data_IF_915451244659
#
_entry.id   IF_915451244659
#
_cell.length_a   1.000
_cell.length_b   1.000
_cell.length_c   1.000
_cell.angle_alpha   90.00
_cell.angle_beta   90.00
_cell.angle_gamma   90.00
#
_symmetry.space_group_name_H-M   'P 1'
#
loop_
_entity.id
_entity.type
_entity.pdbx_description
1 polymer ?
#
# COMPACT_ATOMS: atom_id res chain seq x y z
N UNK A 1 9.02 -18.12 -2.13
CA UNK A 1 8.68 -18.19 -4.12
C UNK A 1 9.00 -16.50 -4.10
N UNK A 2 9.01 -16.17 -5.16
CA UNK A 2 8.69 -14.49 -5.53
C UNK A 2 8.05 -14.04 -4.86
N UNK A 3 6.95 -14.29 -4.87
CA UNK A 3 5.54 -13.82 -4.22
C UNK A 3 6.07 -13.20 -2.85
N UNK A 4 6.26 -14.70 -1.97
CA UNK A 4 6.40 -14.08 -0.58
C UNK A 4 7.56 -13.37 -0.27
N UNK A 5 8.69 -13.68 -1.18
CA UNK A 5 9.85 -13.01 -1.17
C UNK A 5 9.53 -10.75 -1.59
N UNK A 6 8.64 -11.09 -2.86
CA UNK A 6 7.97 -9.51 -2.74
C UNK A 6 7.76 -8.35 -2.26
N UNK A 7 6.42 -9.35 -1.41
CA UNK A 7 5.70 -9.01 -0.44
C UNK A 7 6.38 -8.50 1.05
N UNK A 8 7.43 -10.03 1.26
CA UNK A 8 8.22 -9.39 2.60
C UNK A 8 9.02 -8.46 2.74
N UNK A 9 9.29 -7.95 1.13
CA UNK A 9 10.26 -6.87 1.04
C UNK A 9 10.10 -5.56 1.11
N UNK A 10 8.48 -5.57 0.63
CA UNK A 10 7.66 -4.47 0.67
C UNK A 10 7.35 -4.17 2.04
N UNK A 11 6.69 -4.86 2.66
CA UNK A 11 6.53 -4.74 4.11
C UNK A 11 7.98 -4.20 4.66
N UNK A 12 9.00 -4.96 4.62
CA UNK A 12 10.10 -4.61 5.31
C UNK A 12 10.11 -2.98 5.28
N UNK A 13 10.21 -3.12 3.92
CA UNK A 13 10.66 -1.13 3.12
C UNK A 13 9.92 -0.49 3.73
N UNK A 14 8.98 -0.87 3.67
CA UNK A 14 8.00 0.06 4.42
C UNK A 14 8.02 0.75 6.08
N UNK A 15 7.93 -0.61 6.86
CA UNK A 15 8.00 -0.23 8.06
C UNK A 15 9.36 0.71 8.78
N UNK A 16 10.49 -0.07 7.65
CA UNK A 16 11.73 0.41 8.07
C UNK A 16 11.80 1.83 7.69
N UNK A 17 11.02 2.38 6.76
CA UNK A 17 10.99 4.12 6.44
C UNK A 17 10.40 5.03 7.45
N UNK A 18 9.12 4.07 7.65
CA UNK A 18 8.42 4.99 8.56
C UNK A 18 9.25 4.45 10.05
N UNK A 19 9.70 3.80 10.75
CA UNK A 19 10.75 3.88 12.03
C UNK A 19 11.50 5.10 11.48
N UNK A 20 12.42 4.74 10.86
CA UNK A 20 13.19 5.95 10.63
C UNK A 20 12.97 6.82 10.37
N UNK A 21 12.30 7.29 9.55
CA UNK A 21 11.68 9.05 9.87
C UNK A 21 10.98 9.64 10.40
N UNK A 22 9.57 8.77 10.87
CA UNK A 22 8.65 9.18 11.84
C UNK A 22 8.54 8.76 13.31
N UNK A 23 9.79 7.48 13.04
CA UNK A 23 9.44 6.58 14.50
C UNK A 23 8.49 5.86 14.44
N UNK A 24 7.70 5.36 13.32
CA UNK A 24 6.86 4.40 13.60
C UNK A 24 5.60 5.10 13.17
N UNK A 25 5.14 6.29 13.09
CA UNK A 25 4.03 7.22 13.40
C UNK A 25 3.45 7.19 11.88
N UNK A 26 2.46 6.98 11.71
CA UNK A 26 1.95 6.93 10.16
C UNK A 26 0.50 8.08 10.25
N UNK A 27 0.94 9.56 9.52
CA UNK A 27 -0.08 10.36 9.62
C UNK A 27 -0.37 10.48 7.89
N UNK A 28 -1.94 10.84 8.06
CA UNK A 28 -2.37 11.13 6.87
C UNK A 28 -2.55 12.75 6.82
N UNK A 29 -1.60 12.95 5.44
CA UNK A 29 -1.32 14.16 5.35
C UNK A 29 -2.38 14.72 4.33
N UNK A 30 -2.03 16.12 3.60
CA UNK A 30 -3.07 16.53 2.65
C UNK A 30 -2.09 15.82 1.23
N UNK A 31 -3.26 16.61 0.39
CA UNK A 31 -2.85 16.35 -0.97
C UNK A 31 -2.04 17.08 -1.36
N UNK A 32 -0.29 16.65 -1.54
CA UNK A 32 0.42 17.12 -1.83
C UNK A 32 1.20 16.45 -3.56
N UNK A 33 0.19 16.05 -4.11
CA UNK A 33 0.77 15.53 -5.48
C UNK A 33 -0.31 16.24 -6.55
N UNK A 34 -0.46 17.60 -6.32
CA UNK A 34 -1.44 18.48 -6.94
C UNK A 34 -0.51 18.92 -8.20
N UNK A 35 -1.01 18.75 -9.38
CA UNK A 35 -0.50 19.44 -10.96
C UNK A 35 0.11 18.61 -11.36
N UNK A 36 0.53 17.13 -11.06
CA UNK A 36 1.88 16.56 -11.40
C UNK A 36 1.70 16.33 -13.00
N UNK A 37 0.74 16.31 -13.76
CA UNK A 37 0.55 16.10 -14.81
C UNK A 37 0.88 14.72 -15.71
N UNK A 38 1.86 15.39 -16.91
CA UNK A 38 2.65 13.69 -18.10
C UNK A 38 4.15 14.75 -18.14
N UNK A 39 4.52 13.74 -18.65
CA UNK A 39 6.19 13.69 -18.75
C UNK A 39 6.46 14.15 -20.47
N UNK A 40 7.97 14.21 -20.95
CA UNK A 40 7.88 14.55 -21.99
C UNK A 40 7.27 13.68 -23.10
N UNK A 41 6.99 12.22 -22.74
CA UNK A 41 6.58 11.04 -23.67
C UNK A 41 5.01 11.09 -23.57
N UNK A 42 4.64 12.08 -22.40
CA UNK A 42 2.99 11.38 -22.26
C UNK A 42 2.06 10.50 -21.17
N UNK A 43 3.56 10.54 -20.84
CA UNK A 43 2.97 9.05 -19.36
C UNK A 43 2.91 9.95 -18.12
N UNK A 44 1.78 9.73 -17.52
CA UNK A 44 1.33 10.37 -16.12
C UNK A 44 2.54 10.37 -14.83
N UNK A 45 2.68 11.45 -14.28
CA UNK A 45 3.56 12.02 -13.47
C UNK A 45 2.57 11.74 -12.30
N UNK A 46 1.77 11.68 -11.96
CA UNK A 46 0.54 11.35 -10.81
C UNK A 46 0.44 10.43 -9.88
N UNK A 47 1.91 9.47 -9.46
CA UNK A 47 2.04 8.68 -8.93
C UNK A 47 0.77 7.68 -8.28
N UNK A 48 0.00 8.95 -7.11
CA UNK A 48 -0.74 8.74 -6.05
C UNK A 48 -2.25 8.37 -6.88
N UNK A 49 -2.70 9.32 -7.81
CA UNK A 49 -3.46 8.66 -8.63
C UNK A 49 -2.99 6.93 -9.17
N UNK A 50 -2.15 7.17 -10.00
CA UNK A 50 -2.10 5.63 -10.25
C UNK A 50 -1.86 4.55 -9.43
N UNK A 51 -1.19 4.82 -8.38
CA UNK A 51 -1.34 3.65 -7.51
C UNK A 51 -3.02 3.44 -7.17
N UNK A 52 -3.09 4.53 -6.12
CA UNK A 52 -5.14 4.25 -5.84
C UNK A 52 -5.25 3.60 -7.21
N UNK A 53 -5.85 4.34 -8.09
CA UNK A 53 -6.34 3.25 -9.00
C UNK A 53 -6.28 1.41 -9.55
N UNK A 54 -4.67 1.19 -9.13
CA UNK A 54 -4.60 -0.24 -8.92
C UNK A 54 -5.33 -0.85 -8.00
N UNK A 55 -4.90 -0.12 -6.84
CA UNK A 55 -5.49 -0.67 -5.16
C UNK A 55 -6.82 -1.17 -5.64
N UNK A 56 -7.16 0.33 -5.70
CA UNK A 56 -8.94 0.10 -5.76
C UNK A 56 -9.80 -0.40 -6.80
N UNK A 57 -9.24 -0.71 -7.75
CA UNK A 57 -9.49 -1.43 -8.60
C UNK A 57 -9.43 -3.39 -8.95
N UNK A 58 -8.35 -3.53 -7.67
CA UNK A 58 -8.09 -5.26 -7.65
C UNK A 58 -9.44 -5.99 -6.96
N UNK A 59 -10.10 -5.32 -6.08
CA UNK A 59 -11.09 -6.16 -5.56
C UNK A 59 -11.95 -6.46 -6.26
N UNK A 60 -12.58 -6.10 -8.04
CA UNK A 60 -13.09 -6.38 -8.65
C UNK A 60 -12.34 -7.61 -9.73
N UNK A 61 -11.43 -7.38 -9.53
CA UNK A 61 -10.56 -8.14 -10.61
C UNK A 61 -10.64 -9.68 -10.00
N UNK A 62 -10.58 -9.02 -8.54
CA UNK A 62 -10.52 -10.77 -7.66
C UNK A 62 -11.77 -11.40 -7.79
N UNK A 63 -13.00 -10.56 -7.46
CA UNK A 63 -14.23 -10.91 -7.24
C UNK A 63 -14.22 -11.77 -8.94
N UNK A 64 -14.32 -11.03 -9.56
CA UNK A 64 -14.66 -11.96 -11.15
C UNK A 64 -13.63 -12.78 -11.41
N UNK A 65 -12.31 -13.47 -10.98
CA UNK A 65 -11.72 -14.70 -11.01
C UNK A 65 -12.04 -15.78 -10.17
N UNK A 66 -12.64 -15.12 -8.91
CA UNK A 66 -13.08 -16.18 -8.20
C UNK A 66 -14.40 -16.24 -8.39
N UNK A 67 -15.32 -15.92 -8.94
CA UNK A 67 -16.37 -16.15 -9.71
C UNK A 67 -16.56 -17.25 -10.55
N UNK A 68 -15.36 -17.40 -11.45
CA UNK A 68 -14.79 -18.19 -12.63
C UNK A 68 -14.75 -19.21 -12.16
N UNK A 69 -13.59 -19.43 -10.91
CA UNK A 69 -12.63 -20.53 -10.30
C UNK A 69 -11.24 -20.25 -10.43
N UNK A 70 -11.13 -19.13 -11.09
CA UNK A 70 -9.81 -18.69 -11.44
C UNK A 70 -8.84 -17.93 -10.22
N UNK A 71 -8.66 -18.74 -9.41
CA UNK A 71 -7.73 -18.91 -8.41
C UNK A 71 -6.46 -18.48 -8.39
N UNK A 72 -5.99 -19.07 -9.05
CA UNK A 72 -3.96 -18.32 -9.54
C UNK A 72 -4.14 -17.44 -10.47
N UNK A 73 -5.19 -16.90 -10.95
CA UNK A 73 -5.35 -15.72 -11.84
C UNK A 73 -5.81 -14.46 -10.59
N UNK A 74 -6.71 -14.56 -9.53
CA UNK A 74 -7.04 -14.40 -9.07
C UNK A 74 -5.91 -13.38 -7.34
N UNK A 75 -4.63 -14.22 -7.38
CA UNK A 75 -3.65 -14.16 -6.51
C UNK A 75 -2.61 -13.79 -7.53
N UNK A 76 -2.58 -13.41 -8.89
CA UNK A 76 -1.58 -12.70 -9.78
C UNK A 76 -2.30 -11.37 -9.80
N UNK A 77 -3.39 -10.89 -9.89
CA UNK A 77 -4.17 -9.57 -9.62
C UNK A 77 -3.34 -9.24 -8.19
N UNK A 78 -3.83 -9.42 -7.31
CA UNK A 78 -3.46 -9.21 -5.78
C UNK A 78 -1.94 -8.83 -5.58
N UNK A 79 -0.83 -9.71 -6.13
CA UNK A 79 0.77 -9.53 -6.08
C UNK A 79 0.51 -8.52 -7.38
N UNK A 80 0.10 -7.69 -8.80
CA UNK A 80 0.05 -7.11 -9.33
C UNK A 80 0.16 -5.98 -7.90
N UNK A 81 -0.87 -5.53 -7.16
CA UNK A 81 -1.15 -4.34 -6.28
C UNK A 81 0.47 -4.42 -5.92
N UNK A 82 0.97 -5.40 -5.16
CA UNK A 82 2.11 -5.25 -4.34
C UNK A 82 3.23 -4.67 -5.18
N UNK A 83 3.58 -4.90 -6.56
CA UNK A 83 4.08 -4.81 -7.20
C UNK A 83 4.15 -3.36 -7.60
N UNK A 84 2.54 -2.61 -7.75
CA UNK A 84 2.69 -1.31 -7.86
C UNK A 84 2.91 -0.34 -7.14
N UNK A 85 2.85 -1.06 -5.92
CA UNK A 85 3.63 -0.51 -4.30
C UNK A 85 5.14 0.08 -4.36
N UNK A 86 5.69 -1.39 -5.06
CA UNK A 86 7.02 -1.11 -4.88
C UNK A 86 7.63 -0.47 -6.00
N UNK A 87 6.46 0.14 -7.04
CA UNK A 87 7.21 0.84 -8.40
C UNK A 87 6.82 2.12 -7.62
N UNK A 88 5.73 2.33 -6.92
CA UNK A 88 5.42 3.73 -6.31
C UNK A 88 6.52 4.09 -5.23
N UNK A 89 7.38 3.19 -4.39
CA UNK A 89 8.39 3.56 -3.83
C UNK A 89 9.69 3.97 -4.70
N UNK A 90 9.91 3.56 -5.85
CA UNK A 90 10.75 3.68 -6.80
C UNK A 90 10.46 4.91 -7.66
N UNK A 91 9.12 5.49 -7.99
CA UNK A 91 8.70 6.70 -8.22
C UNK A 91 9.07 7.59 -7.28
N UNK A 92 8.53 7.68 -6.08
CA UNK A 92 8.62 9.08 -4.72
C UNK A 92 9.86 9.05 -4.13
N UNK A 93 10.51 8.26 -4.41
CA UNK A 93 12.21 7.61 -3.82
C UNK A 93 12.17 8.84 -2.31
N UNK A 94 11.03 7.84 -1.47
CA UNK A 94 10.91 8.26 -0.28
C UNK A 94 12.29 9.25 0.68
N UNK A 95 13.67 8.38 0.78
CA UNK A 95 14.73 8.33 1.15
C UNK A 95 15.59 9.88 0.37
N UNK A 96 14.94 11.06 -0.84
CA UNK A 96 15.04 11.75 -1.36
C UNK A 96 14.55 12.52 -0.91
N UNK A 97 13.05 12.56 -0.24
CA UNK A 97 11.72 13.23 0.28
C UNK A 97 12.71 13.47 1.42
N UNK A 98 12.51 12.74 2.18
CA UNK A 98 13.55 12.21 3.48
C UNK A 98 14.54 13.81 3.78
N UNK A 99 15.45 13.82 2.99
CA UNK A 99 16.50 14.92 2.92
C UNK A 99 16.43 16.29 2.89
N UNK A 100 14.94 16.69 2.61
CA UNK A 100 14.36 17.77 2.23
C UNK A 100 13.64 18.13 3.15
N UNK A 101 13.49 19.63 4.23
CA UNK A 101 12.31 19.60 5.39
C UNK A 101 11.26 20.07 4.64
N UNK A 102 11.07 20.60 3.60
CA UNK A 102 10.50 21.63 2.99
C UNK A 102 9.34 20.15 2.41
N UNK A 103 9.78 18.45 2.26
CA UNK A 103 8.53 17.78 1.51
C UNK A 103 8.56 16.89 2.48
N UNK A 104 8.43 17.40 4.40
CA UNK A 104 8.33 16.26 5.03
C UNK A 104 6.79 15.97 5.18
N UNK A 105 5.48 16.82 5.03
CA UNK A 105 4.17 16.55 4.47
C UNK A 105 4.21 15.64 3.03
N UNK A 106 4.88 15.38 2.22
CA UNK A 106 5.13 15.17 1.12
C UNK A 106 5.64 13.33 1.60
N UNK A 107 6.19 13.48 1.96
CA UNK A 107 6.79 11.81 2.74
C UNK A 107 6.12 11.55 3.66
N UNK A 108 5.23 11.91 4.71
CA UNK A 108 3.88 11.51 5.29
C UNK A 108 3.27 10.57 4.46
N UNK A 109 2.66 11.61 3.26
CA UNK A 109 1.68 11.10 2.30
C UNK A 109 2.09 9.67 1.71
N UNK A 110 3.27 9.76 1.26
CA UNK A 110 3.81 8.69 0.58
C UNK A 110 3.88 7.53 1.43
N UNK A 111 4.36 7.53 2.73
CA UNK A 111 4.32 6.37 3.49
C UNK A 111 2.59 6.10 4.02
N UNK A 112 2.10 6.78 4.20
CA UNK A 112 0.06 6.68 4.37
C UNK A 112 -0.15 5.61 2.96
N UNK A 113 -0.01 6.76 2.19
CA UNK A 113 -0.27 5.45 0.63
C UNK A 113 0.24 4.00 0.69
N UNK A 114 0.83 4.03 0.99
CA UNK A 114 2.02 2.62 0.66
C UNK A 114 1.15 1.61 2.22
N UNK A 115 1.40 2.21 3.71
CA UNK A 115 0.40 1.18 4.59
C UNK A 115 -0.95 1.01 4.25
N UNK A 116 -1.30 2.09 3.41
CA UNK A 116 -2.86 2.27 3.18
C UNK A 116 -3.01 1.11 2.13
N UNK A 117 -2.32 0.93 1.08
CA UNK A 117 -2.34 0.04 -0.27
C UNK A 117 -2.42 -1.28 0.15
N UNK A 118 -0.94 -1.71 1.20
CA UNK A 118 -0.77 -2.96 1.73
C UNK A 118 -2.05 -3.25 2.61
N UNK A 119 -2.12 -2.53 3.57
CA UNK A 119 -3.70 -2.90 4.09
C UNK A 119 -4.85 -4.12 3.37
N UNK A 120 -5.22 -3.18 2.05
CA UNK A 120 -5.97 -3.24 1.13
C UNK A 120 -5.50 -4.86 0.58
N UNK A 121 -4.09 -5.07 0.00
CA UNK A 121 -3.94 -5.73 -0.40
C UNK A 121 -3.49 -7.19 0.48
N UNK A 122 -3.28 -6.87 1.64
CA UNK A 122 -3.39 -7.75 2.72
C UNK A 122 -4.21 -8.44 3.01
N UNK A 123 -5.76 -7.26 2.72
CA UNK A 123 -7.10 -8.20 3.17
C UNK A 123 -7.63 -8.97 1.59
N UNK A 124 -7.28 -8.51 0.78
CA UNK A 124 -7.51 -9.27 -0.44
C UNK A 124 -6.90 -10.60 -0.42
N UNK A 125 -5.82 -10.62 -0.04
CA UNK A 125 -4.64 -12.00 0.14
C UNK A 125 -5.29 -13.34 0.92
N UNK A 126 -5.79 -12.48 2.08
CA UNK A 126 -6.91 -13.21 3.53
C UNK A 126 -7.24 -14.96 2.64
N UNK A 127 -8.24 -14.69 1.98
CA UNK A 127 -8.80 -15.81 1.63
C UNK A 127 -7.35 -16.83 1.00
N UNK A 128 -6.34 -16.54 0.75
CA UNK A 128 -5.36 -17.55 -0.22
C UNK A 128 -4.12 -17.60 0.96
N UNK A 129 -3.99 -16.90 2.28
CA UNK A 129 -2.92 -16.93 2.94
C UNK A 129 -3.24 -16.10 3.97
N UNK A 130 -4.00 -16.61 4.97
CA UNK A 130 -4.78 -16.08 5.92
C UNK A 130 -3.81 -15.84 6.95
N UNK A 131 -2.36 -16.88 7.36
CA UNK A 131 -1.74 -16.76 8.39
C UNK A 131 -0.36 -15.36 7.86
N UNK A 132 -0.47 -15.42 6.11
CA UNK A 132 0.34 -14.32 6.07
C UNK A 132 -0.29 -12.68 6.20
N UNK A 133 -1.26 -12.94 6.05
CA UNK A 133 -2.47 -11.91 6.03
C UNK A 133 -2.31 -11.21 7.25
N UNK A 134 -2.48 -12.40 8.47
CA UNK A 134 -2.35 -11.72 9.89
C UNK A 134 -1.26 -11.24 10.57
N UNK A 135 0.02 -11.99 10.45
CA UNK A 135 1.05 -11.42 10.55
C UNK A 135 1.49 -9.72 9.97
N UNK A 136 0.82 -10.03 8.70
CA UNK A 136 1.67 -8.16 7.90
C UNK A 136 0.66 -7.46 9.02
N UNK A 137 -0.98 -7.46 9.34
CA UNK A 137 -1.93 -6.56 10.20
C UNK A 137 -1.44 -6.65 11.60
N UNK A 138 -0.83 -7.24 12.25
CA UNK A 138 -0.09 -6.74 13.31
C UNK A 138 1.09 -5.99 13.50
N UNK A 139 1.98 -5.69 12.05
CA UNK A 139 3.04 -5.36 11.97
C UNK A 139 2.15 -3.84 11.56
N UNK A 140 1.56 -3.71 10.98
CA UNK A 140 0.94 -2.45 10.06
C UNK A 140 -0.16 -2.07 11.55
N UNK A 141 -1.13 -2.48 12.00
CA UNK A 141 -2.10 -2.39 13.49
C UNK A 141 -1.63 -3.23 14.63
N UNK A 142 -0.36 -2.73 15.15
CA UNK A 142 0.47 -3.64 16.47
C UNK A 142 -0.70 -3.14 18.17
N UNK A 143 -1.24 -1.86 17.97
CA UNK A 143 -1.88 -1.56 19.10
C UNK A 143 -3.68 -1.87 18.88
N UNK A 144 -3.70 -2.19 17.61
CA UNK A 144 -5.26 -2.82 17.31
C UNK A 144 -5.19 -3.27 15.96
N UNK A 145 -4.40 -4.70 16.22
CA UNK A 145 -4.86 -5.49 14.55
C UNK A 145 -6.13 -5.76 13.59
N UNK A 146 -7.27 -5.78 14.81
CA UNK A 146 -8.60 -5.65 13.87
C UNK A 146 -9.05 -4.28 13.48
N UNK A 147 -8.62 -3.08 13.40
CA UNK A 147 -8.24 -2.37 12.84
C UNK A 147 -8.28 -2.28 11.72
N UNK A 148 -7.05 -3.10 11.53
CA UNK A 148 -6.84 -3.75 9.68
C UNK A 148 -7.53 -4.88 9.00
N UNK A 149 -8.19 -5.36 9.47
CA UNK A 149 -9.21 -6.43 8.95
C UNK A 149 -10.71 -5.12 8.38
N UNK A 150 -10.50 -5.76 7.43
CA UNK A 150 -11.98 -5.05 6.32
C UNK A 150 -12.75 -6.14 5.89
N UNK A 151 -13.88 -5.28 5.54
CA UNK A 151 -14.85 -6.64 4.62
C UNK A 151 -14.74 -6.36 3.54
N UNK A 152 -14.73 -7.35 2.74
CA UNK A 152 -14.57 -7.24 0.80
C UNK A 152 -15.17 -5.92 0.58
N UNK A 153 -16.01 -5.69 0.82
CA UNK A 153 -16.78 -4.95 0.07
C UNK A 153 -16.19 -3.26 0.49
N UNK A 154 -15.52 -3.55 1.24
CA UNK A 154 -14.42 -1.99 1.61
C UNK A 154 -13.23 -1.66 1.15
N UNK A 155 -12.86 -2.88 0.35
CA UNK A 155 -11.73 -3.20 -0.50
C UNK A 155 -11.42 -2.60 -1.56
N UNK A 156 -12.57 -2.03 -2.06
CA UNK A 156 -12.27 -0.45 -3.04
C UNK A 156 -12.03 0.92 -2.73
N UNK A 157 -12.14 0.60 -1.35
CA UNK A 157 -11.86 2.64 -0.96
C UNK A 157 -10.95 2.86 -0.46
N UNK A 158 -10.16 3.88 -0.53
CA UNK A 158 -9.00 4.34 -0.32
C UNK A 158 -9.08 5.15 0.92
N UNK A 159 -8.25 5.10 2.00
CA UNK A 159 -8.04 6.31 2.69
C UNK A 159 -8.51 5.25 4.33
N UNK A 160 -9.29 4.73 4.28
CA UNK A 160 -9.74 4.46 5.61
C UNK A 160 -8.76 4.09 6.66
N UNK A 161 -7.60 4.03 6.44
CA UNK A 161 -6.92 3.64 7.65
C UNK A 161 -6.76 5.22 8.33
N UNK A 162 -6.54 5.34 9.89
CA UNK A 162 -6.89 6.48 10.89
C UNK A 162 -5.52 7.15 10.97
N UNK A 163 -5.36 8.47 10.46
CA UNK A 163 -3.78 9.22 10.93
C UNK A 163 -3.65 9.14 12.45
N UNK A 164 -2.06 8.65 12.41
CA UNK A 164 -1.76 9.10 13.49
C UNK A 164 -1.30 7.28 14.35
N UNK A 165 -1.60 6.82 13.78
CA UNK A 165 -1.42 5.36 13.97
C UNK A 165 0.05 4.47 13.79
N UNK A 166 0.60 3.55 14.40
CA UNK A 166 2.04 3.24 14.44
C UNK A 166 2.07 2.08 13.63
N UNK A 167 3.11 1.39 13.32
CA UNK A 167 3.60 0.48 12.44
C UNK A 167 4.74 -0.19 13.47
N UNK A 168 5.12 -1.33 13.66
CA UNK A 168 6.13 -2.22 13.51
C UNK A 168 6.87 -3.33 13.17
N UNK A 169 7.98 -3.27 13.42
CA UNK A 169 8.33 -4.69 12.81
C UNK A 169 8.05 -5.85 13.33
#
# INVERSE_FOLDING_TARGET
SDLANTLGNLVNRTIAMSNKYFGGVVNKAGVTSEGAGVDENGASLDFDADLKAVVTGTRDKVQNKMATLHVADAMTDVFALFKRCNKYIDETMPWALAKDESKKERLEEVLYNLVESITIGANLLKAFMPNTTESILKQLYPDNPAAGDRDFDDLDKFGLRESGNKVTD
#
